data_IF_514783456629
#
_entry.id   IF_514783456629
#
_cell.length_a   1.000
_cell.length_b   1.000
_cell.length_c   1.000
_cell.angle_alpha   90.00
_cell.angle_beta   90.00
_cell.angle_gamma   90.00
#
_symmetry.space_group_name_H-M   'P 1'
#
loop_
_entity.id
_entity.type
_entity.pdbx_description
1 polymer ?
#
# COMPACT_ATOMS: atom_id res chain seq x y z
N UNK A 1 16.05 -12.85 19.49
CA UNK A 1 15.67 -14.15 19.21
C UNK A 1 16.16 -15.26 18.36
N UNK A 2 16.64 -14.54 17.40
CA UNK A 2 16.46 -14.65 15.88
C UNK A 2 18.14 -15.90 15.79
N UNK A 3 19.55 -15.20 16.39
CA UNK A 3 20.36 -15.21 16.62
C UNK A 3 20.37 -16.71 17.63
N UNK A 4 18.95 -16.82 18.47
CA UNK A 4 19.00 -18.09 19.06
C UNK A 4 18.12 -19.41 18.74
N UNK A 5 17.47 -19.02 17.62
CA UNK A 5 16.89 -20.07 16.99
C UNK A 5 18.36 -20.52 15.64
N UNK A 6 18.13 -19.83 15.24
CA UNK A 6 19.36 -20.04 14.27
C UNK A 6 20.67 -20.93 14.88
N UNK A 7 21.38 -20.81 16.08
CA UNK A 7 22.04 -21.54 16.48
C UNK A 7 21.81 -23.07 17.51
N UNK A 8 20.82 -23.10 17.22
CA UNK A 8 19.76 -24.35 17.67
C UNK A 8 18.70 -25.05 16.39
N UNK A 9 19.19 -24.49 15.15
CA UNK A 9 18.23 -25.31 14.17
C UNK A 9 19.67 -25.56 12.98
N UNK A 10 19.32 -26.88 12.70
CA UNK A 10 20.36 -27.62 11.78
C UNK A 10 19.87 -28.03 10.29
N UNK A 11 18.91 -27.72 10.16
CA UNK A 11 17.91 -27.83 9.20
C UNK A 11 17.91 -26.60 8.12
N UNK A 12 18.11 -26.59 6.78
CA UNK A 12 18.47 -25.85 5.93
C UNK A 12 17.25 -25.39 5.51
N UNK A 13 15.99 -25.95 5.74
CA UNK A 13 14.36 -25.26 4.94
C UNK A 13 13.89 -24.31 6.25
N UNK A 14 14.34 -24.95 7.46
CA UNK A 14 13.85 -24.21 8.63
C UNK A 14 14.79 -22.52 8.69
N UNK A 15 16.41 -22.50 8.27
CA UNK A 15 17.09 -21.96 8.07
C UNK A 15 16.88 -20.76 6.79
N UNK A 16 15.96 -21.28 5.90
CA UNK A 16 15.85 -20.15 5.04
C UNK A 16 13.99 -19.28 4.93
N UNK A 17 13.39 -20.60 5.63
CA UNK A 17 12.48 -19.78 6.64
C UNK A 17 12.76 -18.49 7.47
N UNK A 18 13.63 -18.67 8.42
CA UNK A 18 14.09 -18.18 9.57
C UNK A 18 14.39 -16.80 8.65
N UNK A 19 15.20 -16.83 7.57
CA UNK A 19 16.10 -15.60 7.00
C UNK A 19 14.83 -14.78 6.19
N UNK A 20 13.77 -15.49 5.43
CA UNK A 20 12.47 -14.82 4.94
C UNK A 20 11.93 -14.09 6.29
N UNK A 21 11.67 -14.68 7.23
CA UNK A 21 10.31 -13.98 8.45
C UNK A 21 11.54 -12.57 8.90
N UNK A 22 13.06 -12.76 8.83
CA UNK A 22 13.85 -11.97 9.68
C UNK A 22 13.72 -10.58 8.35
N UNK A 23 13.92 -10.52 7.08
CA UNK A 23 13.76 -10.31 6.06
C UNK A 23 11.89 -9.18 6.29
N UNK A 24 11.29 -10.12 6.23
CA UNK A 24 10.13 -9.59 5.82
C UNK A 24 9.71 -8.43 7.45
N UNK A 25 10.15 -9.21 8.52
CA UNK A 25 10.10 -8.19 9.76
C UNK A 25 10.87 -6.58 9.85
N UNK A 26 11.82 -6.84 9.04
CA UNK A 26 12.84 -5.44 8.40
C UNK A 26 12.25 -4.95 7.60
N UNK A 27 11.34 -5.06 6.77
CA UNK A 27 10.48 -4.47 5.86
C UNK A 27 9.20 -3.90 6.55
N UNK A 28 8.33 -5.09 7.14
CA UNK A 28 6.99 -4.46 8.13
C UNK A 28 8.07 -3.71 8.80
N UNK A 29 8.80 -3.51 9.66
CA UNK A 29 9.46 -2.15 9.87
C UNK A 29 9.40 -0.96 9.80
N UNK A 30 10.28 -1.41 8.16
CA UNK A 30 10.39 -0.11 7.59
C UNK A 30 9.51 0.53 6.62
N UNK A 31 8.52 -0.35 6.74
CA UNK A 31 7.03 0.12 6.70
C UNK A 31 6.31 0.90 7.18
N UNK A 32 5.95 0.67 7.98
CA UNK A 32 5.82 1.32 9.84
C UNK A 32 6.04 2.23 9.85
N UNK A 33 7.20 2.40 10.09
CA UNK A 33 8.15 3.74 10.47
C UNK A 33 8.08 5.08 9.45
N UNK A 34 7.70 4.46 8.06
CA UNK A 34 8.10 5.24 7.01
C UNK A 34 6.55 6.01 7.16
N UNK A 35 5.24 5.25 7.22
CA UNK A 35 4.21 5.80 7.47
C UNK A 35 4.03 6.76 8.80
N UNK A 36 4.30 6.09 10.14
CA UNK A 36 4.24 6.57 11.60
C UNK A 36 5.10 8.53 11.02
N UNK A 37 6.33 8.26 10.36
CA UNK A 37 7.24 9.79 9.97
C UNK A 37 6.27 10.60 8.45
N UNK A 38 5.44 9.96 7.77
CA UNK A 38 4.37 10.88 7.58
C UNK A 38 3.13 11.60 8.15
N UNK A 39 2.52 10.69 8.87
CA UNK A 39 1.62 11.00 9.99
C UNK A 39 2.00 12.14 11.28
N UNK A 40 3.51 12.14 11.41
CA UNK A 40 3.34 12.63 12.54
C UNK A 40 4.78 13.43 12.60
N UNK A 41 5.32 13.85 11.35
CA UNK A 41 6.44 15.04 11.01
C UNK A 41 6.56 15.40 10.75
N UNK A 42 7.38 16.37 9.97
CA UNK A 42 7.19 17.52 9.39
C UNK A 42 8.17 17.00 7.76
N UNK A 43 7.65 18.13 6.66
CA UNK A 43 7.97 17.48 5.62
C UNK A 43 9.70 17.34 5.68
N UNK A 44 10.19 16.58 4.84
CA UNK A 44 11.96 16.36 4.78
C UNK A 44 12.32 18.04 4.03
N UNK A 45 13.05 18.27 4.41
CA UNK A 45 14.48 19.09 3.91
C UNK A 45 15.13 18.73 4.74
N UNK A 46 16.22 18.22 3.55
CA UNK A 46 18.03 18.11 4.09
C UNK A 46 18.71 19.37 4.35
N UNK A 47 18.77 20.62 4.56
CA UNK A 47 18.95 21.48 5.27
C UNK A 47 18.34 21.54 6.83
N UNK A 48 17.03 20.81 7.53
CA UNK A 48 16.83 20.94 8.45
C UNK A 48 16.58 19.65 9.68
N UNK A 49 16.33 18.80 8.55
CA UNK A 49 15.94 17.72 9.40
C UNK A 49 16.87 17.08 10.50
N UNK A 50 18.12 17.33 10.22
CA UNK A 50 18.95 16.78 11.51
C UNK A 50 18.41 17.33 12.81
N UNK A 51 18.10 18.50 12.46
CA UNK A 51 17.63 19.08 14.00
C UNK A 51 16.06 19.41 14.07
N UNK A 52 14.79 18.92 13.26
CA UNK A 52 13.51 18.68 12.91
C UNK A 52 13.27 17.16 14.09
N UNK A 53 12.03 17.39 14.61
CA UNK A 53 11.67 15.83 15.25
C UNK A 53 11.59 14.98 14.61
N UNK A 54 11.79 14.13 14.86
CA UNK A 54 11.74 12.42 14.34
C UNK A 54 10.16 11.71 14.60
N UNK A 55 10.54 10.63 15.09
CA UNK A 55 9.99 9.29 15.83
C UNK A 55 10.68 8.95 16.77
N UNK A 56 9.69 8.49 17.91
CA UNK A 56 10.63 7.02 18.42
C UNK A 56 10.74 6.04 17.99
N UNK A 57 12.41 5.67 18.10
CA UNK A 57 13.01 4.28 17.56
C UNK A 57 13.07 3.03 18.40
N UNK A 58 12.67 2.54 17.93
CA UNK A 58 12.66 1.16 18.89
C UNK A 58 13.14 -0.12 18.36
N UNK A 59 14.06 -0.72 18.10
CA UNK A 59 15.31 -1.68 17.44
C UNK A 59 14.41 -2.83 18.13
N UNK A 60 13.93 -3.05 19.33
CA UNK A 60 13.64 -4.34 20.33
C UNK A 60 12.63 -3.70 21.17
N UNK A 61 11.65 -4.53 21.94
CA UNK A 61 11.05 -4.50 22.98
C UNK A 61 11.81 -4.22 24.48
N UNK A 62 11.48 -3.04 24.69
CA UNK A 62 12.12 -2.48 25.85
C UNK A 62 11.39 -1.46 26.82
N UNK A 63 10.21 -2.22 27.54
CA UNK A 63 8.81 -1.15 28.46
C UNK A 63 9.51 -0.39 29.38
N UNK A 64 11.05 -0.62 29.72
CA UNK A 64 11.47 0.55 30.85
C UNK A 64 12.56 1.48 29.72
N UNK A 65 12.83 1.38 28.09
CA UNK A 65 13.51 2.33 27.63
C UNK A 65 12.79 4.17 27.92
N UNK A 66 13.28 4.89 27.99
CA UNK A 66 12.24 5.79 27.69
C UNK A 66 12.12 6.45 26.23
N UNK A 67 10.63 6.80 25.87
CA UNK A 67 9.78 7.08 24.78
C UNK A 67 10.70 8.57 24.02
N UNK A 68 11.84 8.98 24.11
CA UNK A 68 12.40 10.22 23.20
C UNK A 68 11.97 10.09 21.93
N UNK A 69 11.42 11.19 21.07
CA UNK A 69 11.61 11.27 19.87
C UNK A 69 13.13 11.59 18.92
N UNK A 70 13.33 10.84 18.08
CA UNK A 70 15.03 11.17 17.20
C UNK A 70 14.50 12.32 16.72
N UNK A 71 15.86 12.93 15.79
CA UNK A 71 15.58 13.79 14.53
C UNK A 71 14.90 13.31 13.74
N UNK A 72 14.50 13.45 12.25
CA UNK A 72 13.81 13.76 11.53
C UNK A 72 15.09 12.88 10.59
N UNK A 73 16.10 13.47 10.23
CA UNK A 73 16.64 12.43 9.56
C UNK A 73 17.22 11.14 10.27
N UNK A 74 17.53 10.91 11.49
CA UNK A 74 17.57 9.45 12.01
C UNK A 74 16.61 8.65 12.02
N UNK A 75 15.18 9.08 11.74
CA UNK A 75 14.20 8.39 11.69
C UNK A 75 13.80 8.04 10.07
N UNK A 76 14.20 8.69 9.12
CA UNK A 76 14.69 8.25 7.75
C UNK A 76 15.86 7.34 7.44
N UNK A 77 16.60 7.24 8.47
CA UNK A 77 17.82 6.84 8.47
C UNK A 77 17.28 5.25 8.41
N UNK A 78 16.91 5.18 9.78
CA UNK A 78 16.39 4.04 10.37
C UNK A 78 15.78 3.01 9.46
N UNK A 79 14.79 3.43 8.80
CA UNK A 79 13.96 3.26 7.55
C UNK A 79 14.75 3.11 6.90
N UNK A 80 15.43 3.51 6.11
CA UNK A 80 16.80 2.74 5.47
C UNK A 80 17.58 1.59 5.25
N UNK A 81 17.83 1.64 6.65
CA UNK A 81 18.87 0.96 7.46
C UNK A 81 18.01 -0.26 7.61
N UNK A 82 16.68 -0.59 7.88
CA UNK A 82 15.75 -1.42 7.65
C UNK A 82 15.72 -2.03 6.49
N UNK A 83 15.90 -1.39 5.42
CA UNK A 83 15.21 -1.79 3.87
C UNK A 83 16.35 -2.55 3.81
N UNK A 84 17.56 -1.98 3.72
CA UNK A 84 18.94 -2.51 3.71
C UNK A 84 19.09 -3.67 3.94
N UNK A 85 18.74 -4.00 5.32
CA UNK A 85 18.56 -5.27 6.15
C UNK A 85 17.90 -6.33 5.56
N UNK A 86 16.45 -5.87 5.22
CA UNK A 86 15.68 -6.58 4.12
C UNK A 86 15.87 -6.91 3.06
N UNK A 87 16.78 -6.25 2.57
CA UNK A 87 17.43 -6.93 0.65
C UNK A 87 18.51 -7.81 0.85
N UNK A 88 19.01 -8.25 2.50
CA UNK A 88 20.17 -8.80 2.56
C UNK A 88 19.24 -10.09 2.65
N UNK A 89 18.01 -10.69 2.63
CA UNK A 89 16.97 -11.87 2.91
C UNK A 89 16.05 -12.42 1.89
N UNK A 90 15.35 -10.89 1.37
CA UNK A 90 14.02 -10.90 0.52
C UNK A 90 14.45 -10.59 -0.88
N UNK A 91 15.94 -11.50 -1.54
CA UNK A 91 15.85 -11.91 -2.34
C UNK A 91 15.25 -12.76 -3.49
N UNK A 92 14.92 -12.49 -4.85
CA UNK A 92 14.28 -13.61 -5.88
C UNK A 92 15.26 -14.11 -6.58
N UNK A 93 15.33 -15.23 -6.61
CA UNK A 93 15.99 -16.12 -7.36
C UNK A 93 16.02 -16.05 -8.78
N UNK A 94 17.37 -15.95 -9.49
CA UNK A 94 17.51 -15.89 -11.24
C UNK A 94 16.64 -16.14 -11.66
N UNK A 95 16.46 -17.37 -11.85
CA UNK A 95 15.16 -18.57 -12.67
C UNK A 95 13.80 -18.50 -12.15
N UNK A 96 13.13 -17.23 -11.10
CA UNK A 96 12.03 -17.34 -11.14
C UNK A 96 10.71 -16.98 -11.97
N UNK A 97 9.78 -17.91 -12.53
CA UNK A 97 9.66 -17.70 -13.42
C UNK A 97 7.58 -17.28 -12.81
N UNK A 98 7.84 -16.99 -11.45
CA UNK A 98 6.04 -16.87 -10.65
C UNK A 98 5.81 -15.49 -11.22
N UNK A 99 4.41 -15.27 -10.55
CA UNK A 99 3.86 -13.78 -10.53
C UNK A 99 3.97 -13.13 -9.40
N UNK A 100 4.47 -12.20 -9.48
CA UNK A 100 4.71 -10.85 -7.97
C UNK A 100 4.17 -10.10 -8.08
N UNK A 101 2.99 -9.82 -8.72
CA UNK A 101 2.04 -8.73 -8.78
C UNK A 101 0.43 -9.36 -8.18
N UNK A 102 0.43 -8.26 -7.52
CA UNK A 102 -0.77 -8.82 -6.55
C UNK A 102 -0.96 -9.56 -5.41
N UNK A 103 -0.01 -9.89 -4.52
CA UNK A 103 0.96 -10.81 -3.64
C UNK A 103 0.96 -9.92 -2.54
N UNK A 104 0.82 -11.12 -1.39
CA UNK A 104 0.92 -10.70 -0.02
C UNK A 104 2.22 -10.70 0.61
N UNK A 105 3.18 -11.47 -0.72
CA UNK A 105 4.19 -11.79 0.11
C UNK A 105 5.40 -10.68 -0.32
N UNK A 106 6.15 -10.43 0.23
CA UNK A 106 7.69 -9.37 0.30
C UNK A 106 8.56 -10.09 -0.63
N UNK A 107 9.22 -9.28 -1.75
CA UNK A 107 10.37 -9.75 -2.26
C UNK A 107 11.03 -8.32 -2.45
N UNK A 108 12.15 -8.60 -2.71
CA UNK A 108 13.44 -7.63 -3.40
C UNK A 108 12.76 -6.34 -3.79
N UNK A 109 11.54 -6.52 -4.69
CA UNK A 109 11.00 -5.19 -5.27
C UNK A 109 10.38 -4.44 -4.86
N UNK A 110 9.33 -4.98 -3.49
CA UNK A 110 8.35 -4.50 -2.34
C UNK A 110 9.47 -3.57 -2.09
N UNK A 111 11.18 -3.96 -2.09
CA UNK A 111 11.92 -3.02 -0.99
C UNK A 111 12.33 -2.27 -1.71
N UNK A 112 12.42 -2.26 -3.41
CA UNK A 112 12.61 -1.08 -4.56
C UNK A 112 11.86 -0.01 -4.40
N UNK A 113 10.32 -0.73 -4.60
CA UNK A 113 9.18 0.82 -4.39
C UNK A 113 9.76 1.11 -3.57
N UNK A 114 9.22 0.42 -1.91
CA UNK A 114 9.61 1.19 -0.89
C UNK A 114 10.83 2.21 -0.60
N UNK A 115 11.69 1.81 -0.75
CA UNK A 115 12.82 2.36 -1.49
C UNK A 115 12.92 3.99 -2.15
N UNK A 116 12.42 3.85 -3.04
CA UNK A 116 12.10 4.82 -4.22
C UNK A 116 11.43 5.61 -3.59
N UNK A 117 9.69 5.51 -2.82
CA UNK A 117 9.03 5.85 -2.50
C UNK A 117 9.52 6.99 -1.27
N UNK A 118 10.15 6.28 -0.30
CA UNK A 118 11.02 7.01 0.81
C UNK A 118 12.13 8.30 0.53
N UNK A 119 12.23 7.71 -0.78
CA UNK A 119 13.61 8.79 -1.26
C UNK A 119 12.99 10.07 -1.98
N UNK A 120 11.91 9.84 -2.88
CA UNK A 120 10.73 10.93 -3.12
C UNK A 120 10.68 11.76 -1.99
N UNK A 121 9.93 11.10 -0.82
CA UNK A 121 9.68 11.97 0.38
C UNK A 121 11.08 12.89 0.69
N UNK A 122 12.09 12.35 1.17
CA UNK A 122 13.55 12.39 0.96
C UNK A 122 14.19 13.62 -0.01
N UNK A 123 13.56 13.85 -0.80
CA UNK A 123 13.60 14.78 -2.12
C UNK A 123 15.18 14.25 -2.80
N UNK A 124 15.69 13.07 -2.22
CA UNK A 124 16.60 12.58 -2.90
C UNK A 124 15.88 11.79 -4.34
N UNK A 125 16.11 12.59 -5.27
CA UNK A 125 15.54 12.50 -6.97
C UNK A 125 16.24 11.42 -7.46
N UNK A 126 17.73 11.33 -6.87
CA UNK A 126 18.61 10.03 -7.89
C UNK A 126 18.06 9.06 -7.36
N UNK A 127 17.96 8.54 -5.82
CA UNK A 127 17.76 7.29 -5.36
C UNK A 127 15.92 7.01 -5.70
N UNK A 128 15.61 7.68 -5.90
CA UNK A 128 14.11 7.82 -6.33
C UNK A 128 13.84 7.10 -7.41
N UNK A 129 14.57 8.13 -8.61
CA UNK A 129 14.96 7.21 -10.41
C UNK A 129 14.90 5.90 -10.22
N UNK A 130 16.23 5.97 -9.27
CA UNK A 130 17.71 4.40 -9.63
C UNK A 130 16.42 3.53 -8.66
N UNK A 131 15.62 3.39 -8.13
CA UNK A 131 14.98 1.97 -7.38
C UNK A 131 13.46 2.07 -8.41
N UNK A 132 12.67 2.87 -8.19
CA UNK A 132 11.64 3.30 -9.36
C UNK A 132 12.09 2.41 -10.83
N UNK A 133 13.05 2.54 -11.46
CA UNK A 133 13.67 1.70 -13.01
C UNK A 133 13.90 0.47 -12.54
N UNK A 134 14.29 0.22 -11.27
CA UNK A 134 14.24 -1.14 -10.93
C UNK A 134 13.22 -2.40 -11.02
N UNK A 135 12.46 -1.28 -10.45
CA UNK A 135 11.01 -1.93 -10.21
C UNK A 135 10.36 -2.10 -12.04
N UNK A 136 10.27 -1.10 -12.76
CA UNK A 136 9.64 -0.73 -13.93
C UNK A 136 10.81 -2.06 -15.12
N UNK A 137 11.86 -1.97 -14.63
CA UNK A 137 12.78 -2.43 -15.74
C UNK A 137 13.01 -4.16 -15.36
N UNK A 138 12.44 -4.42 -14.40
CA UNK A 138 11.87 -6.18 -14.39
C UNK A 138 11.19 -6.76 -15.06
N UNK A 139 9.65 -5.86 -15.78
CA UNK A 139 8.72 -6.18 -16.13
C UNK A 139 7.45 -7.15 -15.58
N UNK A 140 8.13 -7.28 -14.26
CA UNK A 140 7.16 -8.27 -13.72
C UNK A 140 5.71 -7.60 -13.20
N UNK A 141 6.05 -5.93 -13.27
CA UNK A 141 4.77 -4.99 -12.72
C UNK A 141 4.60 -4.40 -13.70
N UNK A 142 3.43 -4.00 -14.73
CA UNK A 142 2.73 -2.66 -15.57
C UNK A 142 1.39 -2.26 -14.99
N UNK A 143 1.27 -1.05 -16.01
CA UNK A 143 0.82 0.35 -15.35
C UNK A 143 -0.76 -0.30 -16.09
N UNK A 144 -1.85 -0.99 -15.40
CA UNK A 144 -3.10 -1.06 -16.09
C UNK A 144 -3.59 0.11 -17.24
N UNK A 145 -4.40 -0.71 -18.33
CA UNK A 145 -4.27 0.12 -19.29
C UNK A 145 -5.88 0.17 -18.98
N UNK A 146 -6.32 1.25 -19.37
CA UNK A 146 -7.86 1.53 -19.34
C UNK A 146 -8.65 0.76 -20.54
N UNK A 147 -7.40 0.51 -21.74
CA UNK A 147 -8.43 0.24 -23.29
C UNK A 147 -8.15 -1.18 -22.72
N UNK A 148 -7.80 -2.24 -22.35
CA UNK A 148 -7.28 -3.16 -22.13
C UNK A 148 -8.70 -3.89 -20.80
N UNK A 149 -9.45 -4.71 -22.29
CA UNK A 149 -11.09 -5.01 -20.92
C UNK A 149 -10.80 -6.54 -20.29
N UNK A 150 -11.17 -6.69 -19.33
CA UNK A 150 -10.57 -7.90 -18.23
C UNK A 150 -11.59 -8.69 -17.96
N UNK A 151 -12.98 -8.01 -18.17
CA UNK A 151 -14.49 -8.26 -18.32
C UNK A 151 -15.00 -7.91 -19.29
N UNK A 152 -16.67 -8.67 -19.55
CA UNK A 152 -17.67 -7.64 -20.33
C UNK A 152 -17.62 -6.92 -20.58
N UNK A 153 -17.52 -5.86 -18.77
CA UNK A 153 -18.09 -4.96 -18.26
C UNK A 153 -17.33 -3.68 -17.75
N UNK A 154 -15.65 -4.21 -17.46
CA UNK A 154 -14.64 -3.24 -16.96
C UNK A 154 -13.60 -3.81 -17.32
N UNK A 155 -12.42 -2.26 -17.67
CA UNK A 155 -11.55 -1.94 -18.12
C UNK A 155 -10.05 -2.71 -16.91
N UNK A 156 -9.17 -2.68 -17.19
CA UNK A 156 -8.27 -3.18 -15.87
C UNK A 156 -7.94 -2.16 -15.18
N UNK A 157 -8.18 -0.89 -15.21
CA UNK A 157 -8.09 0.32 -14.52
C UNK A 157 -9.18 0.03 -13.39
N UNK A 158 -10.58 0.03 -13.98
CA UNK A 158 -12.18 -0.33 -13.20
C UNK A 158 -11.90 -1.70 -12.31
N UNK A 159 -11.25 -2.83 -12.90
CA UNK A 159 -10.95 -4.15 -12.55
C UNK A 159 -10.29 -4.15 -10.74
N UNK A 160 -8.85 -3.15 -11.01
CA UNK A 160 -7.87 -3.34 -10.19
C UNK A 160 -8.73 -2.54 -8.76
N UNK A 161 -9.66 -1.53 -9.00
CA UNK A 161 -10.18 -1.31 -7.85
C UNK A 161 -11.40 -1.79 -7.02
N UNK A 162 -11.75 -2.82 -8.03
CA UNK A 162 -13.30 -3.88 -7.76
C UNK A 162 -12.66 -5.27 -7.57
N UNK A 163 -11.36 -5.26 -7.73
CA UNK A 163 -11.49 -6.91 -7.01
C UNK A 163 -9.52 -6.77 -6.69
N UNK A 164 -9.40 -5.68 -6.61
CA UNK A 164 -7.99 -5.70 -5.74
C UNK A 164 -6.52 -6.52 -6.20
N UNK A 165 -6.88 -6.50 -7.55
CA UNK A 165 -6.05 -7.70 -8.66
C UNK A 165 -5.86 -6.47 -9.71
N UNK A 166 -4.16 -6.27 -10.26
CA UNK A 166 -3.98 -5.76 -11.20
C UNK A 166 -1.75 -5.90 -11.31
N UNK A 167 -1.83 -6.12 -12.50
CA UNK A 167 -0.44 -6.13 -12.77
C UNK A 167 0.25 -4.60 -12.18
N UNK A 168 -0.08 -4.22 -11.81
CA UNK A 168 0.35 -2.37 -11.34
C UNK A 168 0.71 -2.74 -9.69
N UNK A 169 -0.30 -3.39 -9.14
CA UNK A 169 -0.39 -3.56 -7.72
C UNK A 169 1.38 -4.71 -7.22
N UNK A 170 1.98 -3.76 -6.81
CA UNK A 170 3.35 -4.47 -6.47
C UNK A 170 2.96 -5.68 -5.01
N UNK A 171 2.62 -4.94 -3.79
CA UNK A 171 2.00 -5.56 -2.98
C UNK A 171 0.46 -5.02 -2.35
N UNK A 172 -0.03 -6.24 -1.72
CA UNK A 172 -1.49 -5.85 -0.94
C UNK A 172 -1.30 -6.58 0.17
N UNK A 173 -1.94 -5.97 1.32
CA UNK A 173 -2.19 -7.00 2.89
C UNK A 173 -3.06 -7.85 2.57
N UNK A 174 -2.80 -8.96 2.22
CA UNK A 174 -3.81 -10.17 2.35
C UNK A 174 -4.88 -10.13 2.65
N UNK A 175 -6.43 -9.78 2.45
CA UNK A 175 -7.52 -9.98 3.76
C UNK A 175 -8.38 -11.03 2.84
N UNK A 176 -8.91 -12.07 4.19
CA UNK A 176 -10.11 -12.12 4.09
C UNK A 176 -11.13 -12.26 4.37
N UNK A 177 -12.51 -13.07 4.19
CA UNK A 177 -13.97 -12.71 4.66
C UNK A 177 -13.70 -13.15 6.23
N UNK A 178 -12.71 -13.69 7.14
CA UNK A 178 -12.69 -13.49 8.69
C UNK A 178 -11.59 -12.53 9.13
N UNK A 179 -11.07 -12.07 8.38
CA UNK A 179 -9.58 -11.41 8.78
C UNK A 179 -9.70 -10.03 7.63
N UNK A 180 -10.60 -8.90 7.77
CA UNK A 180 -10.36 -7.64 6.41
C UNK A 180 -10.29 -6.27 8.00
N UNK A 181 -9.83 -5.64 7.58
CA UNK A 181 -9.34 -4.25 7.93
C UNK A 181 -10.75 -2.98 8.21
N UNK A 182 -11.75 -3.71 7.88
CA UNK A 182 -13.24 -2.74 8.03
C UNK A 182 -13.83 -2.03 6.75
N UNK A 183 -15.12 -1.90 7.26
CA UNK A 183 -15.76 -1.58 5.69
C UNK A 183 -15.83 0.30 5.29
N UNK A 184 -14.68 0.53 4.96
CA UNK A 184 -13.91 1.48 4.08
C UNK A 184 -15.45 2.10 3.16
N UNK A 185 -15.70 0.78 2.18
CA UNK A 185 -16.90 0.86 1.43
C UNK A 185 -18.16 1.31 1.68
N UNK A 186 -18.82 1.29 2.70
CA UNK A 186 -19.94 1.32 3.70
C UNK A 186 -19.88 2.75 3.90
N UNK A 187 -19.20 3.70 4.11
CA UNK A 187 -18.74 4.78 4.47
C UNK A 187 -19.35 5.91 3.38
N UNK A 188 -19.09 5.31 1.72
CA UNK A 188 -19.42 6.10 0.32
C UNK A 188 -20.57 5.19 -0.12
N UNK A 189 -20.91 3.97 0.11
CA UNK A 189 -21.70 3.46 -0.72
C UNK A 189 -22.22 2.47 0.27
N UNK A 190 -23.17 2.63 1.99
CA UNK A 190 -23.88 2.02 2.23
C UNK A 190 -25.16 1.76 1.21
N UNK A 191 -26.06 0.33 1.76
CA UNK A 191 -26.85 0.14 1.38
C UNK A 191 -27.75 -0.26 2.44
N UNK A 192 -28.77 0.05 2.60
CA UNK A 192 -29.92 -0.41 3.73
C UNK A 192 -30.83 -1.32 3.31
N UNK A 193 -30.79 -2.25 1.83
CA UNK A 193 -31.83 -2.91 0.96
C UNK A 193 -32.53 -2.12 0.42
N UNK A 194 -32.83 -1.02 0.22
CA UNK A 194 -33.75 0.17 -0.24
C UNK A 194 -33.23 1.12 -1.33
N UNK A 195 -32.03 1.55 -0.45
CA UNK A 195 -31.70 3.10 -0.85
C UNK A 195 -30.01 3.03 -0.74
N UNK A 196 -29.12 3.97 -1.18
CA UNK A 196 -27.94 3.83 -0.66
C UNK A 196 -28.00 5.04 0.02
N UNK A 197 -27.15 4.94 1.43
CA UNK A 197 -27.06 6.46 2.11
C UNK A 197 -25.84 6.26 2.72
N UNK A 198 -25.26 6.84 1.97
CA UNK A 198 -23.07 7.12 2.53
C UNK A 198 -23.85 8.01 3.15
N UNK A 199 -22.64 8.07 3.88
CA UNK A 199 -22.10 8.93 5.15
C UNK A 199 -21.71 9.92 4.48
N UNK A 200 -20.47 10.05 3.46
CA UNK A 200 -20.21 10.70 2.36
C UNK A 200 -19.94 10.64 1.21
N UNK A 201 -20.55 12.05 0.41
CA UNK A 201 -20.40 11.67 -0.91
C UNK A 201 -19.28 12.86 -1.78
N UNK A 202 -19.21 13.01 -2.75
CA UNK A 202 -18.27 13.93 -3.31
C UNK A 202 -18.81 14.93 -3.66
N UNK A 203 -18.30 16.12 -3.23
CA UNK A 203 -18.74 17.43 -3.22
C UNK A 203 -18.07 17.70 -4.82
N UNK A 204 -19.47 18.74 -5.38
CA UNK A 204 -19.51 19.35 -6.36
C UNK A 204 -18.21 19.93 -7.22
N UNK A 205 -17.49 20.11 -6.52
CA UNK A 205 -15.98 20.77 -6.66
C UNK A 205 -15.26 19.80 -6.96
N UNK A 206 -15.24 18.90 -6.47
CA UNK A 206 -14.37 17.45 -7.00
C UNK A 206 -14.57 17.21 -7.86
N UNK A 207 -16.18 16.67 -8.24
CA UNK A 207 -16.75 16.12 -9.29
C UNK A 207 -16.51 17.32 -10.50
N UNK A 208 -16.26 18.23 -10.42
CA UNK A 208 -15.74 19.47 -11.51
C UNK A 208 -14.57 19.33 -12.01
N UNK A 209 -13.65 18.54 -11.57
CA UNK A 209 -12.20 18.61 -11.42
C UNK A 209 -11.68 17.13 -12.54
N UNK A 210 -13.00 16.52 -12.69
CA UNK A 210 -12.76 15.32 -13.95
C UNK A 210 -13.44 16.28 -15.22
N UNK A 211 -12.36 15.98 -16.34
CA UNK A 211 -12.92 16.48 -17.56
C UNK A 211 -13.67 14.86 -18.15
N UNK A 212 -14.90 15.15 -19.15
CA UNK A 212 -15.21 14.47 -19.93
C UNK A 212 -14.81 13.03 -20.65
N UNK A 213 -13.60 13.62 -20.88
CA UNK A 213 -12.28 12.52 -21.48
C UNK A 213 -11.36 12.33 -19.82
N UNK A 214 -12.08 12.25 -18.72
CA UNK A 214 -11.20 10.98 -18.02
C UNK A 214 -11.89 9.83 -17.42
N UNK A 215 -11.16 8.92 -17.94
CA UNK A 215 -11.78 7.57 -17.48
C UNK A 215 -11.52 7.49 -16.36
N UNK A 216 -11.02 8.01 -15.57
CA UNK A 216 -11.21 7.65 -14.08
C UNK A 216 -12.06 7.61 -13.06
N UNK A 217 -13.17 8.70 -13.79
CA UNK A 217 -14.37 9.45 -13.31
C UNK A 217 -15.44 7.95 -12.98
N UNK A 218 -15.69 7.30 -14.50
CA UNK A 218 -16.05 5.90 -14.93
C UNK A 218 -15.53 5.25 -13.61
N UNK A 219 -14.46 4.82 -13.27
CA UNK A 219 -13.68 3.87 -12.24
C UNK A 219 -13.68 4.22 -11.05
N UNK A 220 -14.34 5.47 -10.43
CA UNK A 220 -14.32 5.91 -9.52
C UNK A 220 -15.67 6.59 -8.71
N UNK A 221 -16.57 6.67 -9.52
CA UNK A 221 -17.70 7.17 -9.02
C UNK A 221 -19.22 6.32 -9.92
N UNK A 222 -19.76 6.02 -9.32
CA UNK A 222 -21.30 5.10 -9.79
C UNK A 222 -22.38 5.96 -9.37
N UNK A 223 -22.73 6.90 -10.77
CA UNK A 223 -24.36 7.28 -10.34
C UNK A 223 -25.39 6.44 -9.28
N UNK A 224 -25.75 6.72 -8.28
CA UNK A 224 -26.98 5.96 -7.90
C UNK A 224 -27.81 6.94 -7.47
N UNK A 225 -29.22 6.27 -7.29
CA UNK A 225 -30.57 6.92 -6.06
C UNK A 225 -30.14 7.46 -4.74
N UNK A 226 -30.03 7.72 -4.05
CA UNK A 226 -29.89 8.21 -2.77
C UNK A 226 -31.13 8.41 -1.80
N UNK A 227 -31.07 7.72 -0.73
CA UNK A 227 -32.28 7.50 0.20
C UNK A 227 -32.75 9.13 0.93
N UNK A 228 -31.50 9.90 0.64
CA UNK A 228 -31.82 11.57 0.90
C UNK A 228 -32.78 12.03 0.30
N UNK A 229 -33.57 13.34 0.49
CA UNK A 229 -34.63 13.53 0.10
C UNK A 229 -34.80 14.11 -1.20
N UNK A 230 -35.89 13.37 -1.88
CA UNK A 230 -36.54 13.47 -3.19
C UNK A 230 -35.57 12.45 -3.99
N UNK A 231 -35.08 11.61 -3.89
CA UNK A 231 -34.55 10.49 -4.31
C UNK A 231 -33.12 10.57 -5.20
N UNK A 232 -32.21 11.87 -4.95
CA UNK A 232 -31.38 12.55 -5.52
C UNK A 232 -30.35 11.74 -5.89
N UNK A 233 -29.95 11.44 -7.47
CA UNK A 233 -29.34 10.78 -7.94
C UNK A 233 -27.90 11.43 -7.89
N UNK A 234 -27.11 11.09 -7.27
CA UNK A 234 -25.79 11.55 -6.98
C UNK A 234 -24.50 10.83 -7.25
N UNK A 235 -23.45 11.03 -7.64
CA UNK A 235 -22.13 10.31 -8.02
C UNK A 235 -21.35 9.98 -6.41
N UNK A 236 -21.30 8.44 -6.49
CA UNK A 236 -21.42 7.87 -5.19
C UNK A 236 -19.85 7.32 -5.41
N UNK A 237 -18.74 7.09 -4.02
CA UNK A 237 -17.32 6.91 -3.98
C UNK A 237 -17.47 5.56 -4.37
N UNK A 238 -17.13 4.63 -5.69
CA UNK A 238 -17.46 3.27 -6.15
C UNK A 238 -15.62 2.62 -6.04
N UNK A 239 -14.62 3.59 -5.62
CA UNK A 239 -13.77 3.23 -5.83
C UNK A 239 -12.89 2.22 -5.12
N UNK A 240 -13.78 2.06 -3.31
CA UNK A 240 -13.80 0.94 -2.64
C UNK A 240 -15.02 0.13 -2.62
N UNK A 241 -15.66 -0.11 -3.31
CA UNK A 241 -16.74 -1.14 -3.74
C UNK A 241 -16.28 -2.69 -3.65
N UNK A 242 -15.21 -2.85 -3.90
CA UNK A 242 -15.02 -4.21 -3.98
C UNK A 242 -16.47 -5.12 -4.69
N UNK A 243 -16.20 -6.17 -5.21
CA UNK A 243 -16.67 -7.00 -6.33
C UNK A 243 -18.20 -7.21 -5.50
N UNK A 244 -19.26 -6.60 -6.92
CA UNK A 244 -20.42 -6.68 -6.58
C UNK A 244 -21.42 -8.01 -5.33
N UNK A 245 -20.42 -9.17 -5.44
CA UNK A 245 -20.93 -10.31 -4.82
C UNK A 245 -20.01 -10.11 -2.94
N UNK A 246 -20.15 -8.66 -2.68
CA UNK A 246 -19.27 -8.23 -1.26
C UNK A 246 -19.82 -7.41 -0.84
N UNK A 247 -21.07 -6.75 -1.92
CA UNK A 247 -21.87 -5.28 -1.73
C UNK A 247 -22.42 -5.55 0.07
N UNK A 248 -22.43 -6.48 0.42
CA UNK A 248 -23.06 -7.32 1.81
C UNK A 248 -22.01 -7.26 2.65
N UNK A 249 -20.70 -7.59 2.13
CA UNK A 249 -19.76 -8.21 3.14
C UNK A 249 -18.56 -7.39 3.40
N UNK A 250 -18.51 -6.17 2.72
CA UNK A 250 -17.15 -4.87 2.63
C UNK A 250 -15.77 -5.61 3.08
N UNK A 251 -15.68 -5.99 2.27
CA UNK A 251 -13.93 -6.35 2.39
C UNK A 251 -13.06 -5.08 1.98
N UNK A 252 -12.34 -4.71 2.57
CA UNK A 252 -11.47 -3.69 2.08
C UNK A 252 -9.74 -3.95 1.54
N UNK A 253 -9.92 -3.68 0.20
CA UNK A 253 -8.50 -3.91 -0.27
C UNK A 253 -7.55 -2.55 -0.18
N UNK A 254 -6.31 -2.67 1.11
CA UNK A 254 -5.68 -1.24 0.93
C UNK A 254 -4.66 -1.96 -0.11
N UNK A 255 -4.54 -0.59 -0.79
CA UNK A 255 -4.04 -1.05 -2.19
C UNK A 255 -2.98 -0.18 -1.53
N UNK A 256 -1.69 -0.65 -1.58
CA UNK A 256 -0.14 0.59 -1.66
C UNK A 256 -0.45 1.83 -2.69
N UNK A 257 -0.50 2.82 -2.03
CA UNK A 257 0.01 4.14 -3.05
C UNK A 257 1.01 3.51 -4.19
N UNK A 258 0.26 3.58 -5.64
CA UNK A 258 1.30 3.70 -6.60
C UNK A 258 2.53 4.51 -6.90
N UNK A 259 3.70 3.95 -6.63
CA UNK A 259 5.20 4.56 -6.87
C UNK A 259 4.65 5.65 -8.00
#
# INVERSE_FOLDING_TARGET
NVDRVRQNTTNDDDLDRLDQYCGEAYFARALAYSELIKLFCKAYDPATAANELGVVLKSHYDGDEPTIRSSLEASYQFVLDDLERAAEYLKLEDDFDGVLYSTPYFCEYTIYALRARVALYMQNWKDAEKYASKVIDSKYYKLSNVNDMITSSQNAYQYMWSNDESTEIIWKVGMTISSYGGALGQIFFNYDFQSFKPDYVPATWVLNLYSEQDLRFAANFVTQPTGYPHGLQWPLVAKYFGNESFIAQNMLHICMPKV
#
